data_IF_657391558427
#
_entry.id   IF_657391558427
#
_cell.length_a   1.000
_cell.length_b   1.000
_cell.length_c   1.000
_cell.angle_alpha   90.00
_cell.angle_beta   90.00
_cell.angle_gamma   90.00
#
_symmetry.space_group_name_H-M   'P 1'
#
loop_
_entity.id
_entity.type
_entity.pdbx_description
1 polymer ?
#
# COMPACT_ATOMS: atom_id res chain seq x y z
N UNK A 1 -2.63 0.98 -23.37
CA UNK A 1 -1.46 0.94 -23.46
C UNK A 1 -0.84 -0.16 -22.15
N UNK A 2 -1.33 0.21 -21.06
CA UNK A 2 -1.64 -0.44 -19.57
C UNK A 2 -2.05 -2.40 -20.23
N UNK A 3 -3.59 -1.94 -20.60
CA UNK A 3 -4.38 -3.09 -20.43
C UNK A 3 -3.97 -3.89 -21.42
N UNK A 4 -3.72 -3.50 -22.91
CA UNK A 4 -3.21 -4.23 -23.87
C UNK A 4 -2.09 -4.93 -23.40
N UNK A 5 -1.32 -4.60 -23.04
CA UNK A 5 -0.03 -4.98 -22.58
C UNK A 5 -0.37 -6.02 -20.91
N UNK A 6 -0.74 -5.88 -20.15
CA UNK A 6 -0.87 -6.56 -19.42
C UNK A 6 -1.77 -7.82 -19.07
N UNK A 7 -3.21 -6.85 -19.81
CA UNK A 7 -4.97 -7.80 -19.67
C UNK A 7 -5.17 -7.28 -18.36
N UNK A 8 -5.04 -6.60 -17.42
CA UNK A 8 -5.44 -5.97 -16.58
C UNK A 8 -5.80 -4.08 -15.94
N UNK A 9 -6.34 -3.76 -15.58
CA UNK A 9 -5.99 -2.25 -14.99
C UNK A 9 -5.86 -1.84 -13.77
N UNK A 10 -4.73 -1.50 -13.43
CA UNK A 10 -4.46 -1.12 -12.27
C UNK A 10 -5.22 0.07 -11.79
N UNK A 11 -6.17 -0.57 -10.36
CA UNK A 11 -7.08 0.79 -9.80
C UNK A 11 -6.41 1.57 -8.26
N UNK A 12 -5.42 0.87 -7.91
CA UNK A 12 -4.96 1.66 -6.59
C UNK A 12 -3.51 0.76 -6.75
N UNK A 13 -2.46 1.96 -6.43
CA UNK A 13 -0.68 1.76 -6.13
C UNK A 13 -0.92 1.77 -4.51
N UNK A 14 -0.10 0.51 -3.49
CA UNK A 14 0.11 0.76 -2.35
C UNK A 14 1.65 1.10 -2.29
N UNK A 15 1.97 1.74 -0.66
CA UNK A 15 3.31 1.43 -0.67
C UNK A 15 3.45 1.79 0.85
N UNK A 16 4.82 1.65 1.09
CA UNK A 16 4.77 1.31 3.01
C UNK A 16 5.95 2.15 3.11
N UNK A 17 6.11 3.01 4.34
CA UNK A 17 6.57 3.71 4.83
C UNK A 17 7.16 3.47 5.99
N UNK A 18 8.35 3.83 6.46
CA UNK A 18 9.08 3.25 7.78
C UNK A 18 8.74 4.44 8.93
N UNK A 19 7.75 4.81 9.63
CA UNK A 19 7.51 5.67 10.50
C UNK A 19 8.85 5.96 11.64
N UNK A 20 9.60 5.27 11.82
CA UNK A 20 10.59 5.19 12.56
C UNK A 20 12.03 5.99 12.01
N UNK A 21 11.72 6.17 10.57
CA UNK A 21 12.57 6.48 9.71
C UNK A 21 12.39 7.92 8.98
N UNK A 22 11.45 8.09 8.56
CA UNK A 22 10.28 8.42 7.59
C UNK A 22 9.36 9.39 8.14
N UNK A 23 8.77 10.22 8.14
CA UNK A 23 7.65 10.90 8.61
C UNK A 23 6.58 10.79 7.54
N UNK A 24 6.47 9.99 6.00
CA UNK A 24 5.85 10.07 5.27
C UNK A 24 5.37 11.75 4.69
N UNK A 25 5.79 12.52 4.49
CA UNK A 25 5.34 13.66 4.29
C UNK A 25 4.79 13.98 2.98
N UNK A 26 6.21 13.44 2.27
CA UNK A 26 6.01 13.82 0.91
C UNK A 26 4.34 12.99 0.37
N UNK A 27 4.26 11.96 0.41
CA UNK A 27 3.16 11.18 0.24
C UNK A 27 1.65 11.72 0.51
N UNK A 28 1.86 12.69 1.95
CA UNK A 28 0.37 12.98 2.23
C UNK A 28 0.35 14.60 1.29
N UNK A 29 1.46 14.92 1.09
CA UNK A 29 1.43 15.97 0.07
C UNK A 29 1.06 15.70 -1.55
N UNK A 30 1.37 14.36 -1.76
CA UNK A 30 1.09 13.94 -3.21
C UNK A 30 -0.13 13.24 -3.39
N UNK A 31 -1.26 13.79 -2.68
CA UNK A 31 -2.52 12.99 -3.14
C UNK A 31 -2.37 11.10 -3.14
N UNK A 32 -1.41 10.86 -1.79
CA UNK A 32 -1.71 9.72 -1.32
C UNK A 32 -2.30 9.89 0.27
N UNK A 33 -3.31 8.53 0.14
CA UNK A 33 -4.21 8.76 1.30
C UNK A 33 -3.56 7.33 2.33
N UNK A 34 -3.35 8.04 3.39
CA UNK A 34 -3.02 7.04 4.42
C UNK A 34 -4.02 6.31 5.22
N UNK A 35 -4.30 4.85 4.91
CA UNK A 35 -4.81 4.01 5.56
C UNK A 35 -4.65 2.89 6.60
N UNK A 36 -3.40 3.05 7.51
CA UNK A 36 -3.24 2.31 8.77
C UNK A 36 -1.91 1.97 8.82
N UNK A 37 -1.50 0.89 9.49
CA UNK A 37 -0.22 0.31 9.64
C UNK A 37 -0.32 -1.22 9.64
N UNK A 38 0.65 -1.61 8.90
CA UNK A 38 1.48 -3.03 9.24
C UNK A 38 1.17 -3.35 10.42
N UNK A 39 1.32 -5.26 10.66
CA UNK A 39 1.53 -5.84 11.62
C UNK A 39 2.91 -5.67 12.21
N UNK A 40 3.78 -5.88 11.23
CA UNK A 40 5.27 -6.08 11.53
C UNK A 40 5.68 -7.40 11.41
N UNK A 41 4.81 -8.02 10.21
CA UNK A 41 5.39 -8.82 9.99
C UNK A 41 6.04 -9.13 8.81
N UNK A 42 6.79 -9.32 8.46
CA UNK A 42 7.64 -9.57 7.29
C UNK A 42 7.09 -10.69 6.09
N UNK A 43 7.35 -11.14 4.87
CA UNK A 43 6.78 -11.72 3.95
C UNK A 43 7.34 -13.57 4.65
N UNK A 44 7.88 -13.46 5.41
CA UNK A 44 8.61 -15.13 5.62
C UNK A 44 8.55 -15.39 7.39
N UNK A 45 7.75 -14.16 7.99
CA UNK A 45 7.05 -14.72 8.61
C UNK A 45 6.57 -15.87 10.01
N UNK A 46 6.89 -17.62 9.27
CA UNK A 46 5.89 -18.53 9.86
C UNK A 46 5.67 -18.46 11.11
N UNK A 47 6.31 -17.75 12.22
CA UNK A 47 5.90 -18.23 13.48
C UNK A 47 5.11 -17.04 14.07
N UNK A 48 4.75 -15.76 13.26
CA UNK A 48 4.05 -14.80 13.48
C UNK A 48 4.82 -13.95 14.67
N UNK A 49 6.06 -14.06 14.84
CA UNK A 49 7.12 -13.50 15.98
C UNK A 49 7.06 -11.51 15.63
N UNK A 50 6.47 -10.84 14.87
CA UNK A 50 6.07 -9.70 14.60
C UNK A 50 7.59 -9.25 14.31
N UNK A 51 8.97 -10.08 13.94
CA UNK A 51 10.23 -9.19 13.79
C UNK A 51 10.69 -8.30 12.90
N UNK A 52 9.83 -7.42 12.29
CA UNK A 52 9.79 -6.83 11.13
C UNK A 52 8.93 -5.16 12.11
N UNK A 53 9.82 -4.25 11.40
CA UNK A 53 9.38 -2.84 11.57
C UNK A 53 7.44 -2.89 10.84
N UNK A 54 6.93 -1.70 12.00
CA UNK A 54 5.52 -1.41 11.44
C UNK A 54 5.64 -0.75 10.88
N UNK A 55 4.84 -0.13 9.44
CA UNK A 55 5.38 0.69 8.59
C UNK A 55 3.46 1.17 8.16
N UNK A 56 4.13 2.34 8.19
CA UNK A 56 2.72 3.19 7.54
C UNK A 56 2.44 2.88 6.30
N UNK A 57 0.95 2.51 5.83
CA UNK A 57 0.26 2.06 4.76
C UNK A 57 -0.18 3.13 4.26
N UNK A 58 0.14 3.88 2.53
CA UNK A 58 -0.09 4.68 2.31
C UNK A 58 -0.57 4.13 0.24
N UNK A 59 -2.18 4.46 0.41
CA UNK A 59 -2.79 4.17 -0.91
C UNK A 59 -2.54 5.37 -2.10
N UNK A 60 -2.46 5.33 -3.26
CA UNK A 60 -2.85 5.68 -4.38
C UNK A 60 -3.96 5.44 -5.10
N UNK A 61 -4.80 5.98 -5.74
CA UNK A 61 -6.36 5.66 -5.88
C UNK A 61 -6.11 5.91 -7.52
N UNK A 62 -6.04 5.12 -8.68
CA UNK A 62 -5.38 5.12 -9.72
C UNK A 62 -7.34 5.33 -10.44
N UNK A 63 -8.44 4.84 -9.98
CA UNK A 63 -9.50 4.21 -10.67
C UNK A 63 -10.72 4.40 -9.19
N UNK A 64 -11.82 5.71 -9.50
CA UNK A 64 -12.60 5.80 -8.24
C UNK A 64 -13.24 4.60 -7.78
N UNK A 65 -13.43 3.42 -8.64
CA UNK A 65 -14.32 2.28 -8.81
C UNK A 65 -12.97 1.13 -7.68
N UNK A 66 -12.42 1.46 -7.57
CA UNK A 66 -11.09 0.49 -7.01
C UNK A 66 -11.95 0.01 -5.46
N UNK A 67 -12.99 0.16 -4.60
CA UNK A 67 -13.54 -0.62 -4.06
C UNK A 67 -14.12 -1.61 -4.55
N UNK A 68 -15.35 -1.39 -5.66
CA UNK A 68 -15.88 -2.63 -6.38
C UNK A 68 -15.04 -3.35 -6.97
N UNK A 69 -14.03 -3.03 -7.89
CA UNK A 69 -12.93 -3.78 -8.29
C UNK A 69 -11.73 -4.89 -7.46
N UNK A 70 -11.95 -4.56 -6.16
CA UNK A 70 -10.68 -5.06 -5.20
C UNK A 70 -11.34 -5.71 -4.47
N UNK A 71 -12.88 -6.05 -4.06
CA UNK A 71 -13.87 -6.63 -3.52
C UNK A 71 -14.86 -7.54 -3.51
N UNK A 72 -14.56 -7.50 -5.20
CA UNK A 72 -14.28 -9.04 -6.04
C UNK A 72 -13.74 -10.23 -5.86
#
# INVERSE_FOLDING_TARGET
>A
DWQERFGYRPVLVETFVDPEKFRGKCYRASNWTHIGKTKGRGRQDRYSKGLSTVKDVYVYILDASFREELAR
#
